data_IF_285318011320
#
_entry.id   IF_285318011320
#
_cell.length_a   1.000
_cell.length_b   1.000
_cell.length_c   1.000
_cell.angle_alpha   90.00
_cell.angle_beta   90.00
_cell.angle_gamma   90.00
#
_symmetry.space_group_name_H-M   'P 1'
#
loop_
_entity.id
_entity.type
_entity.pdbx_description
1 polymer ?
#
# COMPACT_ATOMS: atom_id res chain seq x y z
N UNK A 1 17.25 9.08 19.35
CA UNK A 1 16.56 10.57 18.72
C UNK A 1 17.69 10.72 17.62
N UNK A 2 19.07 10.64 18.02
CA UNK A 2 20.27 10.77 16.49
C UNK A 2 20.16 9.97 15.88
N UNK A 3 20.28 8.21 16.30
CA UNK A 3 20.43 7.26 15.46
C UNK A 3 19.00 6.75 14.59
N UNK A 4 18.23 7.11 15.12
CA UNK A 4 16.78 6.91 14.19
C UNK A 4 16.45 7.41 12.84
N UNK A 5 17.47 9.22 13.35
CA UNK A 5 17.40 10.26 12.05
C UNK A 5 18.43 9.72 11.30
N UNK A 6 19.68 9.25 11.46
CA UNK A 6 20.73 8.98 10.21
C UNK A 6 20.21 7.47 9.60
N UNK A 7 19.46 6.88 10.38
CA UNK A 7 18.81 5.74 9.67
C UNK A 7 17.78 5.42 8.68
N UNK A 8 16.73 6.69 9.10
CA UNK A 8 16.00 7.49 8.31
C UNK A 8 15.96 8.24 6.74
N UNK A 9 16.97 8.90 7.03
CA UNK A 9 17.88 9.73 6.00
C UNK A 9 18.73 8.50 5.13
N UNK A 10 19.15 8.05 5.82
CA UNK A 10 20.14 6.63 4.69
C UNK A 10 18.88 6.04 3.99
N UNK A 11 17.98 5.52 4.57
CA UNK A 11 16.70 4.63 4.02
C UNK A 11 16.23 5.73 2.79
N UNK A 12 15.97 7.01 3.24
CA UNK A 12 15.28 8.11 2.22
C UNK A 12 16.29 8.29 0.90
N UNK A 13 17.40 8.66 1.19
CA UNK A 13 18.44 8.37 0.19
C UNK A 13 18.44 7.29 -1.02
N UNK A 14 18.80 6.14 -0.35
CA UNK A 14 19.01 4.93 -0.93
C UNK A 14 17.29 4.28 -1.60
N UNK A 15 16.59 5.04 -1.16
CA UNK A 15 14.81 4.71 -1.81
C UNK A 15 15.04 5.51 -2.81
N UNK A 16 15.48 6.54 -2.93
CA UNK A 16 15.80 7.61 -4.12
C UNK A 16 16.51 7.04 -4.90
N UNK A 17 17.59 6.48 -4.69
CA UNK A 17 18.49 6.08 -5.85
C UNK A 17 18.23 4.79 -6.36
N UNK A 18 17.32 3.99 -5.60
CA UNK A 18 16.82 2.74 -5.95
C UNK A 18 15.99 3.43 -7.25
N UNK A 19 14.60 4.22 -6.63
CA UNK A 19 13.75 4.52 -7.82
C UNK A 19 14.05 4.97 -9.19
N UNK A 20 15.39 6.21 -8.72
CA UNK A 20 16.10 6.64 -9.87
C UNK A 20 16.61 5.58 -10.68
N UNK A 21 17.25 4.17 -10.32
CA UNK A 21 17.95 3.40 -11.29
C UNK A 21 16.80 2.50 -11.82
N UNK A 22 15.59 2.34 -11.24
CA UNK A 22 14.30 1.53 -12.17
C UNK A 22 13.93 2.69 -12.94
N UNK A 23 14.16 3.73 -12.98
CA UNK A 23 13.52 4.44 -13.87
C UNK A 23 14.73 5.28 -15.10
N UNK A 24 15.66 4.53 -15.11
CA UNK A 24 16.87 4.73 -15.57
C UNK A 24 16.45 3.58 -16.33
N UNK A 25 16.34 2.18 -15.93
CA UNK A 25 16.05 0.93 -16.96
C UNK A 25 14.88 1.15 -17.17
N UNK A 26 13.36 1.93 -16.91
CA UNK A 26 12.78 1.97 -17.53
C UNK A 26 12.62 2.94 -18.95
N UNK A 27 13.71 3.52 -18.82
CA UNK A 27 13.97 4.48 -20.39
C UNK A 27 15.15 3.37 -21.12
N UNK A 28 15.82 3.07 -20.84
CA UNK A 28 17.32 2.42 -21.36
C UNK A 28 16.95 0.66 -21.68
N UNK A 29 16.29 0.37 -20.88
CA UNK A 29 15.92 -1.38 -20.82
C UNK A 29 17.06 -2.39 -20.51
N UNK A 30 18.25 -1.82 -19.59
CA UNK A 30 19.08 -2.32 -19.09
C UNK A 30 19.03 -3.20 -17.63
N UNK A 31 19.40 -4.32 -18.17
CA UNK A 31 19.15 -5.65 -16.46
C UNK A 31 20.29 -5.27 -16.11
N UNK A 32 21.93 -4.55 -16.17
CA UNK A 32 22.53 -4.50 -15.20
C UNK A 32 22.17 -3.11 -14.28
N UNK A 33 20.89 -1.97 -15.05
CA UNK A 33 21.13 -1.07 -14.12
C UNK A 33 19.54 -1.76 -13.08
N UNK A 34 18.92 -2.34 -13.64
CA UNK A 34 17.61 -3.42 -12.68
C UNK A 34 18.33 -3.88 -11.94
N UNK A 35 19.17 -4.81 -11.64
CA UNK A 35 19.79 -5.79 -10.80
C UNK A 35 20.28 -5.26 -9.79
N UNK A 36 20.81 -3.75 -9.95
CA UNK A 36 21.49 -2.71 -9.18
C UNK A 36 20.29 -1.69 -8.07
N UNK A 37 19.15 -1.81 -8.82
CA UNK A 37 18.22 -1.32 -8.43
C UNK A 37 17.27 -1.99 -7.44
N UNK A 38 16.97 -3.29 -8.14
CA UNK A 38 16.61 -4.05 -7.51
C UNK A 38 17.51 -4.66 -5.70
N UNK A 39 19.09 -4.99 -5.74
CA UNK A 39 19.81 -4.94 -4.28
C UNK A 39 19.61 -3.73 -3.73
N UNK A 40 19.49 -2.28 -4.41
CA UNK A 40 19.28 -1.43 -3.26
C UNK A 40 17.66 -1.21 -2.79
N UNK A 41 17.02 -1.62 -3.15
CA UNK A 41 15.58 -1.92 -2.68
C UNK A 41 15.61 -2.97 -1.86
N UNK A 42 16.36 -4.31 -2.00
CA UNK A 42 16.66 -4.93 -0.68
C UNK A 42 17.53 -4.44 0.09
N UNK A 43 18.41 -3.56 0.14
CA UNK A 43 18.98 -2.99 1.35
C UNK A 43 17.81 -2.42 2.30
N UNK A 44 17.07 -1.23 1.21
CA UNK A 44 15.82 -0.33 1.49
C UNK A 44 14.89 -1.42 2.76
N UNK A 45 14.97 -2.04 2.16
CA UNK A 45 14.06 -3.45 3.07
C UNK A 45 14.79 -3.45 4.37
N UNK A 46 15.71 -3.98 3.98
CA UNK A 46 16.46 -4.51 5.44
C UNK A 46 16.76 -3.27 6.33
N UNK A 47 16.86 -2.17 5.89
CA UNK A 47 17.01 -0.98 6.85
C UNK A 47 15.48 -0.48 7.52
N UNK A 48 14.65 -1.02 6.36
CA UNK A 48 13.08 -0.02 7.43
C UNK A 48 13.06 -1.57 8.22
N UNK A 49 13.47 -2.75 8.03
CA UNK A 49 13.46 -3.83 8.89
C UNK A 49 14.10 -3.14 10.77
N UNK A 50 15.29 -3.54 10.45
CA UNK A 50 15.75 -2.64 11.31
C UNK A 50 15.45 -1.71 12.27
N UNK A 51 14.90 -0.24 11.59
CA UNK A 51 14.52 0.28 12.00
C UNK A 51 13.08 0.04 12.76
N UNK A 52 12.44 -0.69 11.92
CA UNK A 52 11.24 -1.22 13.00
C UNK A 52 11.32 -2.10 14.47
N UNK A 53 12.74 -2.86 14.18
CA UNK A 53 12.83 -3.57 15.61
C UNK A 53 13.35 -2.41 16.53
N UNK A 54 14.58 -1.54 16.23
CA UNK A 54 15.03 -0.81 16.82
C UNK A 54 13.71 0.12 17.32
N UNK A 55 12.85 0.70 16.76
CA UNK A 55 11.98 1.48 17.10
C UNK A 55 10.71 0.57 18.18
N UNK A 56 10.69 -0.80 17.98
CA UNK A 56 9.74 -1.44 19.07
C UNK A 56 10.27 -1.78 20.36
N UNK A 57 11.71 -2.19 20.53
CA UNK A 57 12.92 -2.32 21.58
C UNK A 57 12.89 -0.75 22.09
N UNK A 58 12.78 0.54 21.86
CA UNK A 58 12.99 1.47 22.12
C UNK A 58 11.33 2.26 23.12
N UNK A 59 10.58 1.37 22.16
CA UNK A 59 8.74 2.42 22.29
C UNK A 59 8.14 1.37 23.57
N UNK A 60 8.27 -0.26 23.67
CA UNK A 60 7.51 -1.32 24.11
C UNK A 60 6.37 -1.66 23.53
N UNK A 61 5.82 -0.89 22.03
CA UNK A 61 4.79 -0.77 21.40
C UNK A 61 5.36 -0.76 20.07
N UNK A 62 4.39 -1.85 19.17
CA UNK A 62 4.26 -1.58 17.83
C UNK A 62 4.26 -0.57 17.54
N UNK A 63 5.32 -0.04 16.24
CA UNK A 63 5.44 1.13 15.69
C UNK A 63 4.19 1.42 14.63
N UNK A 64 2.61 1.99 15.20
CA UNK A 64 1.72 2.03 14.07
C UNK A 64 0.85 2.73 14.35
N UNK A 65 0.98 3.20 16.02
CA UNK A 65 0.08 4.50 16.40
C UNK A 65 0.11 5.72 15.84
N UNK A 66 1.08 6.30 15.46
CA UNK A 66 1.24 7.39 14.51
C UNK A 66 1.14 7.67 13.23
N UNK A 67 0.96 8.82 12.49
CA UNK A 67 0.69 9.03 11.25
C UNK A 67 2.38 8.70 10.45
N UNK A 68 3.31 9.02 10.55
CA UNK A 68 4.30 8.40 10.74
C UNK A 68 4.64 7.30 10.75
N UNK A 69 4.60 6.17 11.57
CA UNK A 69 4.93 4.83 11.88
C UNK A 69 4.23 4.04 11.01
N UNK A 70 2.54 4.74 10.84
CA UNK A 70 1.59 4.39 9.82
C UNK A 70 2.10 4.35 8.49
N UNK A 71 2.40 5.12 7.87
CA UNK A 71 3.07 5.96 6.61
C UNK A 71 4.33 4.89 6.45
N UNK A 72 5.09 4.75 7.12
CA UNK A 72 6.35 4.30 7.41
C UNK A 72 6.21 2.33 6.94
N UNK A 73 5.44 1.97 7.49
CA UNK A 73 4.91 0.43 7.77
C UNK A 73 4.06 -0.07 6.79
N UNK A 74 3.33 1.08 5.81
CA UNK A 74 2.54 1.26 4.93
C UNK A 74 3.85 0.86 3.61
N UNK A 75 4.59 1.86 3.30
CA UNK A 75 5.66 1.80 2.97
C UNK A 75 6.49 0.42 2.94
N UNK A 76 7.01 0.22 3.86
CA UNK A 76 7.23 -1.40 4.37
C UNK A 76 6.73 -2.25 3.89
N UNK A 77 5.47 -2.27 3.63
CA UNK A 77 4.58 -3.36 2.73
C UNK A 77 4.92 -3.15 1.47
N UNK A 78 4.62 -2.21 0.68
CA UNK A 78 4.88 -2.39 -0.46
C UNK A 78 6.00 -2.60 -0.88
N UNK A 79 7.38 -1.98 -0.41
CA UNK A 79 8.47 -2.71 -0.87
C UNK A 79 8.24 -4.63 -0.32
N UNK A 80 7.96 -4.39 1.00
CA UNK A 80 7.78 -6.19 0.75
C UNK A 80 6.94 -6.78 -0.28
N UNK A 81 6.25 -6.30 -0.33
CA UNK A 81 5.25 -6.86 -1.72
C UNK A 81 5.73 -6.86 -2.61
N UNK A 82 6.38 -5.86 -3.31
CA UNK A 82 6.86 -5.57 -4.68
C UNK A 82 8.58 -6.69 -4.45
N UNK A 83 8.94 -7.11 -3.95
CA UNK A 83 9.92 -7.52 -3.83
C UNK A 83 9.41 -9.52 -3.52
N UNK A 84 8.61 -9.91 -3.03
CA UNK A 84 8.13 -10.83 -3.07
C UNK A 84 7.39 -11.73 -4.35
N UNK A 85 6.62 -10.30 -5.36
CA UNK A 85 5.71 -10.30 -6.26
C UNK A 85 7.09 -9.94 -7.43
N UNK A 86 8.05 -9.78 -7.50
CA UNK A 86 9.40 -9.35 -8.38
C UNK A 86 9.71 -11.06 -7.92
N UNK A 87 10.29 -11.71 -7.14
CA UNK A 87 10.80 -12.66 -7.08
C UNK A 87 9.68 -14.23 -7.63
N UNK A 88 8.52 -14.27 -7.49
CA UNK A 88 7.94 -14.99 -8.10
C UNK A 88 7.12 -14.76 -9.80
N UNK A 89 7.17 -13.76 -10.42
CA UNK A 89 6.84 -13.16 -11.41
C UNK A 89 7.62 -12.30 -12.58
N UNK A 90 8.83 -11.92 -11.29
CA UNK A 90 9.63 -11.06 -12.63
C UNK A 90 9.24 -9.83 -13.31
N UNK A 91 8.22 -9.30 -12.69
CA UNK A 91 7.70 -8.01 -13.42
C UNK A 91 8.31 -6.64 -12.83
N UNK A 92 9.54 -6.41 -13.37
CA UNK A 92 10.14 -5.29 -13.61
C UNK A 92 9.31 -4.21 -13.32
N UNK A 93 8.93 -4.02 -14.10
CA UNK A 93 7.74 -2.73 -14.45
C UNK A 93 6.65 -2.41 -13.39
N UNK A 94 6.39 -3.35 -12.89
CA UNK A 94 5.64 -3.75 -11.80
C UNK A 94 6.21 -3.01 -10.46
N UNK A 95 7.29 -3.80 -9.87
CA UNK A 95 8.35 -2.89 -9.10
C UNK A 95 8.85 -1.71 -9.01
N UNK A 96 9.03 -0.94 -10.09
CA UNK A 96 9.20 0.21 -10.27
C UNK A 96 7.93 1.28 -9.94
N UNK A 97 6.50 0.94 -10.53
CA UNK A 97 5.50 1.91 -10.01
C UNK A 97 5.00 1.67 -8.84
N UNK A 98 5.48 0.29 -8.25
CA UNK A 98 5.00 0.10 -6.92
C UNK A 98 5.79 0.96 -5.77
N UNK A 99 7.09 1.16 -5.91
CA UNK A 99 8.70 1.81 -5.04
C UNK A 99 8.56 3.10 -5.46
N UNK A 100 7.77 3.50 -6.74
CA UNK A 100 7.10 4.97 -6.67
C UNK A 100 6.41 5.32 -5.90
N UNK A 101 5.17 4.76 -5.57
CA UNK A 101 4.40 5.30 -4.97
C UNK A 101 5.08 4.80 -3.45
N UNK A 102 5.32 4.02 -2.97
CA UNK A 102 6.31 3.89 -1.69
C UNK A 102 7.28 4.79 -1.57
N UNK A 103 7.69 5.08 -2.33
CA UNK A 103 8.68 5.97 -2.42
C UNK A 103 8.23 7.36 -1.99
N UNK A 104 7.54 7.68 -2.42
CA UNK A 104 6.40 9.25 -2.28
C UNK A 104 6.11 9.26 -1.18
N UNK A 105 4.71 7.79 -0.46
CA UNK A 105 4.22 8.14 0.58
C UNK A 105 5.59 8.32 1.79
N UNK A 106 6.60 7.19 1.65
CA UNK A 106 7.67 7.86 2.66
C UNK A 106 8.38 9.04 2.68
N UNK A 107 8.86 9.81 1.36
CA UNK A 107 9.47 11.08 1.33
C UNK A 107 8.28 11.67 1.38
N UNK A 108 6.59 11.93 1.86
CA UNK A 108 5.65 12.97 2.28
C UNK A 108 5.79 12.33 3.58
N UNK A 109 6.38 11.31 4.41
CA UNK A 109 6.18 11.42 5.68
C UNK A 109 7.26 12.02 6.63
N UNK A 110 8.32 12.38 5.69
CA UNK A 110 9.71 13.13 6.21
C UNK A 110 9.35 14.23 6.63
N UNK A 111 7.90 15.17 6.00
CA UNK A 111 7.68 16.27 5.99
C UNK A 111 6.51 16.64 7.37
N UNK A 112 6.06 15.25 7.87
CA UNK A 112 4.96 15.29 8.64
C UNK A 112 5.73 15.45 10.22
N UNK A 113 5.01 15.75 11.20
CA UNK A 113 5.27 15.70 12.39
C UNK A 113 5.80 14.63 13.05
N UNK A 114 7.02 14.34 13.80
CA UNK A 114 7.18 13.07 14.53
C UNK A 114 6.30 12.82 16.11
N UNK A 115 5.87 14.01 16.38
CA UNK A 115 5.45 13.72 17.66
C UNK A 115 3.94 13.23 18.10
N UNK A 116 3.96 12.30 18.68
CA UNK A 116 2.89 11.84 18.92
C UNK A 116 2.65 12.50 20.49
N UNK A 117 1.52 12.47 20.99
CA UNK A 117 1.20 13.27 22.25
C UNK A 117 1.43 12.06 23.36
N UNK A 118 2.07 11.92 24.29
CA UNK A 118 1.69 10.57 25.11
C UNK A 118 0.84 10.20 25.88
N UNK A 119 -0.41 10.86 25.75
CA UNK A 119 -1.66 10.87 26.31
C UNK A 119 -2.31 9.48 25.12
N UNK A 120 -1.68 10.05 24.08
CA UNK A 120 -2.70 9.46 22.97
C UNK A 120 -2.07 7.90 22.86
N UNK A 121 -0.38 7.78 23.29
CA UNK A 121 -0.05 6.17 23.18
C UNK A 121 -0.44 5.62 24.14
N UNK A 122 -0.45 5.69 25.24
CA UNK A 122 -1.13 5.03 26.54
C UNK A 122 -2.36 4.47 26.42
N UNK A 123 -3.52 5.27 25.40
CA UNK A 123 -4.69 4.77 25.33
C UNK A 123 -4.84 4.03 24.19
N UNK A 124 -3.90 3.89 22.88
CA UNK A 124 -4.25 3.03 22.05
C UNK A 124 -3.44 1.67 22.26
N UNK A 125 -2.60 1.33 23.12
CA UNK A 125 -1.88 -0.14 23.48
C UNK A 125 -2.64 -0.86 23.80
N UNK A 126 -3.14 -1.25 22.76
CA UNK A 126 -3.78 -2.71 22.57
C UNK A 126 -4.03 -3.91 21.41
N UNK A 127 -3.74 -4.81 21.63
CA UNK A 127 -2.99 -5.64 20.59
C UNK A 127 -4.06 -5.98 19.49
N UNK A 128 -5.56 -5.43 19.81
CA UNK A 128 -6.87 -5.81 19.24
C UNK A 128 -6.62 -4.68 18.12
N UNK A 129 -6.14 -3.60 18.51
CA UNK A 129 -5.58 -2.33 17.58
C UNK A 129 -4.85 -2.69 16.76
N UNK A 130 -3.73 -2.72 17.20
CA UNK A 130 -2.58 -3.44 16.37
C UNK A 130 -2.81 -4.11 15.16
N UNK A 131 -3.52 -5.01 15.65
CA UNK A 131 -3.88 -6.57 14.38
C UNK A 131 -4.39 -5.61 13.17
N UNK A 132 -5.87 -4.92 13.92
CA UNK A 132 -6.66 -4.20 13.00
C UNK A 132 -6.11 -3.20 12.24
N UNK A 133 -4.87 -2.22 12.92
CA UNK A 133 -4.52 -1.73 11.63
C UNK A 133 -3.10 -2.49 11.26
N UNK A 134 -2.81 -3.20 11.12
CA UNK A 134 -2.09 -4.30 10.26
C UNK A 134 -3.07 -5.40 9.45
N UNK A 135 -4.30 -5.54 9.40
CA UNK A 135 -4.49 -6.14 8.49
C UNK A 135 -5.16 -4.96 7.38
N UNK A 136 -5.67 -3.76 8.14
CA UNK A 136 -6.00 -2.35 7.26
C UNK A 136 -4.98 -2.48 6.05
N UNK A 137 -4.07 -2.24 6.77
CA UNK A 137 -2.79 -1.86 5.96
C UNK A 137 -2.46 -2.93 5.06
N UNK A 138 -2.24 -3.94 5.37
CA UNK A 138 -2.19 -5.30 4.61
C UNK A 138 -2.88 -4.98 3.10
N UNK A 139 -4.24 -4.65 4.05
CA UNK A 139 -5.26 -4.85 2.51
C UNK A 139 -5.48 -3.77 1.72
N UNK A 140 -4.99 -2.58 1.85
CA UNK A 140 -4.65 -1.29 1.19
C UNK A 140 -3.44 -1.63 0.54
N UNK A 141 -2.34 -2.16 0.99
CA UNK A 141 -1.09 -2.76 -0.19
C UNK A 141 -1.70 -3.79 -1.09
N UNK A 142 -2.30 -4.66 -0.71
CA UNK A 142 -3.18 -5.59 -1.75
C UNK A 142 -3.85 -4.88 -2.63
N UNK A 143 -4.35 -4.09 -2.28
CA UNK A 143 -5.57 -3.11 -3.04
C UNK A 143 -4.49 -1.99 -4.14
N UNK A 144 -3.56 -1.41 -3.45
CA UNK A 144 -2.72 -0.63 -4.44
C UNK A 144 -1.77 -1.69 -5.45
N UNK A 145 -1.99 -2.72 -4.78
CA UNK A 145 -1.07 -3.56 -6.26
C UNK A 145 -2.09 -4.04 -7.31
N UNK A 146 -2.90 -4.52 -6.94
CA UNK A 146 -3.98 -4.94 -8.16
C UNK A 146 -4.40 -3.49 -8.41
N UNK A 147 -4.35 -2.37 -8.17
CA UNK A 147 -4.76 -0.93 -9.11
C UNK A 147 -3.15 -0.98 -9.92
N UNK A 148 -2.38 -0.67 -9.86
CA UNK A 148 -1.49 -1.07 -10.76
C UNK A 148 -1.39 -2.09 -11.63
N UNK A 149 -1.59 -2.96 -11.16
CA UNK A 149 -1.88 -4.49 -12.49
C UNK A 149 -2.98 -3.77 -13.17
N UNK A 150 -4.33 -3.18 -12.62
CA UNK A 150 -4.93 -2.32 -13.20
C UNK A 150 -5.03 -1.31 -14.26
N UNK A 151 -3.94 -0.52 -13.94
CA UNK A 151 -3.28 0.41 -14.57
C UNK A 151 -2.73 -0.17 -16.05
N UNK A 152 -1.47 -0.92 -15.53
CA UNK A 152 -0.84 -1.59 -16.37
C UNK A 152 -1.71 -1.86 -17.54
N UNK A 153 -3.16 -2.66 -16.92
CA UNK A 153 -3.83 -3.29 -18.20
C UNK A 153 -4.22 -2.26 -18.88
N UNK A 154 -4.43 -0.97 -18.41
CA UNK A 154 -5.43 -0.25 -19.19
C UNK A 154 -4.50 0.56 -19.89
N UNK A 155 -3.43 0.61 -19.64
CA UNK A 155 -2.34 1.03 -20.94
C UNK A 155 -2.14 0.21 -21.97
N UNK A 156 -1.93 -1.10 -21.30
CA UNK A 156 -1.35 -2.11 -22.68
C UNK A 156 -2.12 -2.13 -23.28
N UNK A 157 -4.45 -2.29 -23.13
CA UNK A 157 -5.19 -2.56 -23.65
C UNK A 157 -5.47 -1.40 -25.03
N UNK A 158 -4.80 0.21 -24.39
CA UNK A 158 -4.94 0.94 -25.13
C UNK A 158 -3.91 0.96 -26.32
N UNK A 159 -2.65 0.81 -26.28
CA UNK A 159 -1.35 0.88 -26.89
C UNK A 159 -1.54 -0.47 -28.17
N UNK A 160 -2.24 -1.43 -27.44
CA UNK A 160 -2.20 -2.48 -28.64
C UNK A 160 -3.91 -1.88 -29.47
N UNK A 161 -4.73 -1.53 -29.10
CA UNK A 161 -5.75 -0.95 -29.70
C UNK A 161 -5.30 0.18 -30.75
N UNK A 162 -4.23 0.95 -30.68
CA UNK A 162 -3.87 1.91 -31.40
C UNK A 162 -2.26 1.26 -32.18
N UNK A 163 -2.41 0.01 -32.29
CA UNK A 163 -1.23 -0.68 -33.12
C UNK A 163 0.24 -0.21 -32.51
N UNK A 164 0.29 0.27 -31.63
CA UNK A 164 1.69 0.88 -30.69
C UNK A 164 2.60 0.13 -30.35
N UNK A 165 3.61 -0.98 -31.28
CA UNK A 165 4.48 -1.83 -31.23
C UNK A 165 5.59 -1.22 -30.45
N UNK A 166 6.07 -1.19 -29.62
CA UNK A 166 7.31 -0.69 -28.64
C UNK A 166 7.69 -1.45 -27.91
N UNK A 167 9.11 -1.24 -27.79
CA UNK A 167 9.79 -2.31 -26.06
C UNK A 167 9.25 -2.09 -25.24
N UNK A 168 8.63 -1.35 -24.87
CA UNK A 168 7.42 -0.77 -23.51
C UNK A 168 6.44 -2.07 -23.46
N UNK A 169 5.68 -2.20 -24.70
CA UNK A 169 4.69 -3.52 -24.80
C UNK A 169 5.39 -4.68 -24.65
N UNK A 170 6.21 -4.92 -24.94
CA UNK A 170 6.98 -6.26 -24.69
C UNK A 170 7.71 -6.61 -23.35
N UNK A 171 7.41 -5.84 -22.41
CA UNK A 171 8.10 -5.90 -20.99
C UNK A 171 6.62 -5.85 -20.42
N UNK A 172 5.42 -5.07 -20.90
CA UNK A 172 4.29 -6.11 -19.99
C UNK A 172 4.12 -7.36 -19.71
N UNK A 173 3.52 -7.97 -18.83
CA UNK A 173 3.07 -8.86 -18.70
C UNK A 173 1.49 -8.83 -19.41
N UNK A 174 1.34 -9.99 -20.49
CA UNK A 174 0.21 -10.13 -21.27
C UNK A 174 -1.39 -9.49 -20.28
N UNK A 175 -2.31 -9.20 -21.06
CA UNK A 175 -3.36 -8.60 -20.33
C UNK A 175 -4.47 -9.35 -19.46
N UNK A 176 -4.33 -10.98 -20.20
CA UNK A 176 -4.39 -11.88 -19.07
C UNK A 176 -4.15 -12.22 -17.68
N UNK A 177 -2.68 -11.81 -18.01
CA UNK A 177 -2.08 -11.99 -16.53
C UNK A 177 -2.43 -10.83 -16.09
N UNK A 178 -2.34 -9.42 -15.90
CA UNK A 178 -2.76 -8.43 -15.41
C UNK A 178 -4.00 -8.59 -14.62
N UNK A 179 -4.94 -9.33 -15.54
CA UNK A 179 -6.09 -9.24 -14.97
C UNK A 179 -6.12 -10.52 -13.80
N UNK A 180 -5.77 -11.57 -14.10
CA UNK A 180 -5.63 -12.39 -13.36
C UNK A 180 -4.83 -11.81 -11.78
N UNK A 181 -3.89 -11.01 -11.86
CA UNK A 181 -2.52 -10.91 -11.08
C UNK A 181 -3.91 -10.18 -9.86
N UNK A 182 -4.50 -8.77 -10.58
CA UNK A 182 -5.57 -7.97 -10.14
C UNK A 182 -6.51 -8.53 -9.28
N UNK A 183 -6.98 -9.47 -9.89
CA UNK A 183 -8.14 -10.34 -9.31
C UNK A 183 -7.66 -11.13 -7.81
N UNK A 184 -6.36 -11.88 -8.31
CA UNK A 184 -6.05 -12.60 -7.10
C UNK A 184 -5.69 -11.32 -5.52
N UNK A 185 -5.09 -10.36 -6.05
CA UNK A 185 -5.03 -9.42 -4.71
C UNK A 185 -6.21 -8.95 -3.97
N UNK A 186 -6.80 -8.55 -5.35
CA UNK A 186 -8.36 -8.04 -4.76
C UNK A 186 -9.06 -9.40 -3.84
N UNK A 187 -8.93 -10.83 -4.09
CA UNK A 187 -9.28 -11.97 -3.30
C UNK A 187 -8.68 -12.12 -1.87
N UNK A 188 -7.17 -11.55 -1.61
CA UNK A 188 -6.73 -11.74 -0.72
C UNK A 188 -7.02 -10.21 0.33
N UNK A 189 -7.50 -8.83 -0.39
CA UNK A 189 -7.63 -7.65 0.28
C UNK A 189 -8.85 -7.77 0.99
N UNK A 190 -10.03 -7.89 0.30
CA UNK A 190 -11.53 -8.17 0.65
C UNK A 190 -11.56 -8.88 1.85
N UNK A 191 -11.00 -10.28 1.86
CA UNK A 191 -11.31 -10.72 3.77
C UNK A 191 -10.62 -9.46 5.07
N UNK A 192 -9.43 -9.53 4.37
CA UNK A 192 -8.22 -8.93 5.16
C UNK A 192 -8.93 -7.38 5.82
N UNK A 193 -9.57 -7.23 5.06
CA UNK A 193 -10.65 -5.53 5.48
C UNK A 193 -11.79 -5.89 6.00
N UNK A 194 -12.32 -7.15 5.90
CA UNK A 194 -13.54 -7.56 6.54
C UNK A 194 -13.17 -7.28 8.19
N UNK A 195 -11.52 -8.52 8.24
CA UNK A 195 -10.99 -9.00 9.30
C UNK A 195 -11.01 -7.72 10.26
N UNK A 196 -10.43 -6.65 9.39
CA UNK A 196 -9.74 -5.51 9.94
C UNK A 196 -11.04 -4.67 10.38
N UNK A 197 -11.98 -4.35 9.50
CA UNK A 197 -13.37 -3.44 10.25
C UNK A 197 -14.28 -4.32 11.61
N UNK A 198 -14.25 -5.65 11.53
CA UNK A 198 -14.85 -6.28 12.70
C UNK A 198 -14.08 -6.20 13.55
N UNK A 199 -12.36 -6.48 13.65
CA UNK A 199 -11.50 -6.20 14.97
C UNK A 199 -11.71 -4.47 15.35
N UNK A 200 -11.53 -3.83 14.34
CA UNK A 200 -11.79 -2.19 15.00
C UNK A 200 -13.36 -2.01 15.33
N UNK A 201 -14.58 -2.45 15.06
CA UNK A 201 -16.04 -2.41 15.52
C UNK A 201 -15.54 -2.70 17.00
N UNK A 202 -15.34 -4.62 17.35
CA UNK A 202 -14.72 -4.87 18.73
C UNK A 202 -13.99 -4.11 19.50
N UNK A 203 -12.87 -3.30 19.06
CA UNK A 203 -12.32 -2.70 20.01
C UNK A 203 -12.84 -1.40 20.36
N UNK A 204 -13.72 -0.41 19.55
CA UNK A 204 -14.75 0.59 19.70
C UNK A 204 -15.67 0.26 20.57
N UNK A 205 -16.06 -0.58 20.77
CA UNK A 205 -17.19 -1.33 21.23
C UNK A 205 -16.49 -1.55 22.44
N UNK A 206 -15.16 -1.74 23.48
CA UNK A 206 -15.02 -2.57 24.34
C UNK A 206 -13.73 -0.79 24.59
N UNK A 207 -13.99 0.23 24.58
CA UNK A 207 -13.59 1.80 24.58
C UNK A 207 -15.00 2.36 24.86
N UNK A 208 -16.17 1.29 25.13
CA UNK A 208 -17.61 2.41 24.80
C UNK A 208 -16.97 3.42 24.16
N UNK A 209 -16.85 3.49 23.03
CA UNK A 209 -16.67 4.13 22.08
C UNK A 209 -18.24 4.53 21.59
N UNK A 210 -19.20 5.34 21.86
CA UNK A 210 -20.69 5.71 21.00
C UNK A 210 -20.48 6.31 19.92
N UNK A 211 -21.65 5.79 18.90
CA UNK A 211 -21.57 6.37 17.98
C UNK A 211 -20.02 6.22 16.51
N UNK A 212 -19.60 5.01 17.00
CA UNK A 212 -18.19 4.56 16.26
C UNK A 212 -18.92 4.86 14.60
N UNK A 213 -20.10 3.87 14.75
CA UNK A 213 -20.84 4.09 13.11
C UNK A 213 -20.77 4.65 12.03
N UNK A 214 -20.68 6.30 13.02
CA UNK A 214 -21.47 7.35 12.58
C UNK A 214 -20.24 7.91 11.85
N UNK A 215 -18.76 7.71 12.65
CA UNK A 215 -17.35 8.30 12.43
C UNK A 215 -17.04 8.20 10.52
N UNK A 216 -17.00 8.87 9.66
CA UNK A 216 -16.66 9.35 8.43
C UNK A 216 -15.51 8.26 7.92
N UNK A 217 -14.70 7.96 8.43
CA UNK A 217 -13.54 6.87 8.41
C UNK A 217 -14.10 5.73 8.69
N UNK A 218 -14.98 5.21 9.05
CA UNK A 218 -15.84 3.86 8.89
C UNK A 218 -16.50 4.07 8.30
N UNK A 219 -17.89 4.50 7.91
CA UNK A 219 -18.43 4.80 6.39
C UNK A 219 -17.86 4.80 5.45
N UNK A 220 -16.93 5.44 5.07
CA UNK A 220 -15.76 5.45 3.65
C UNK A 220 -14.88 3.87 3.27
N UNK A 221 -14.45 3.57 4.83
CA UNK A 221 -13.96 2.00 4.89
C UNK A 221 -15.07 1.13 4.46
N UNK A 222 -16.24 1.18 5.19
CA UNK A 222 -16.85 0.42 4.65
C UNK A 222 -17.98 0.47 2.86
N UNK A 223 -17.90 1.80 2.54
CA UNK A 223 -18.02 2.28 1.25
C UNK A 223 -16.40 1.20 0.31
N UNK A 224 -15.70 1.32 0.69
CA UNK A 224 -14.67 0.42 0.25
C UNK A 224 -14.44 -1.04 -0.23
N UNK A 225 -15.21 -1.63 1.07
CA UNK A 225 -15.56 -2.68 1.06
C UNK A 225 -16.36 -3.10 0.29
N UNK A 226 -17.40 -2.51 0.24
CA UNK A 226 -18.15 -2.56 -0.82
C UNK A 226 -18.08 -2.32 -2.13
N UNK A 227 -17.48 -1.52 -2.61
CA UNK A 227 -16.83 -1.34 -4.14
C UNK A 227 -16.22 -2.54 -4.47
N UNK A 228 -14.96 -3.13 -3.55
CA UNK A 228 -14.10 -4.06 -4.15
C UNK A 228 -15.51 -5.42 -3.29
N UNK A 229 -16.25 -5.85 -2.89
CA UNK A 229 -16.98 -6.93 -2.89
C UNK A 229 -17.48 -6.97 -4.45
N UNK A 230 -18.02 -5.93 -4.72
CA UNK A 230 -18.89 -5.82 -6.18
C UNK A 230 -17.83 -6.33 -7.05
N UNK A 231 -16.69 -5.45 -6.85
CA UNK A 231 -15.85 -5.99 -8.16
C UNK A 231 -15.23 -8.05 -8.27
N UNK A 232 -15.19 -8.27 -6.68
CA UNK A 232 -15.87 -10.04 -6.87
C UNK A 232 -16.50 -10.85 -7.51
N UNK A 233 -17.70 -9.51 -6.92
CA UNK A 233 -19.09 -10.41 -7.13
C UNK A 233 -19.02 -10.32 -9.01
N UNK A 234 -19.18 -9.12 -9.39
CA UNK A 234 -18.98 -8.82 -11.05
C UNK A 234 -18.44 -10.37 -11.64
N UNK A 235 -16.85 -10.57 -10.74
CA UNK A 235 -16.18 -11.57 -11.40
C UNK A 235 -16.19 -12.74 -11.54
N UNK A 236 -17.19 -13.30 -10.56
CA UNK A 236 -17.26 -14.85 -10.09
C UNK A 236 -18.76 -14.65 -10.47
N UNK A 237 -19.64 -14.05 -10.46
CA UNK A 237 -21.10 -14.50 -10.90
C UNK A 237 -21.57 -13.97 -12.17
N UNK A 238 -21.22 -13.35 -12.91
CA UNK A 238 -21.08 -12.76 -14.15
C UNK A 238 -19.94 -12.87 -15.11
N UNK A 239 -18.82 -13.58 -14.90
CA UNK A 239 -17.60 -13.81 -15.25
C UNK A 239 -17.09 -12.59 -16.04
N UNK A 240 -17.47 -11.10 -15.82
CA UNK A 240 -16.50 -10.27 -16.21
C UNK A 240 -15.31 -10.18 -15.93
N UNK A 241 -14.27 -9.24 -17.25
CA UNK A 241 -13.01 -10.07 -17.36
C UNK A 241 -12.31 -8.45 -17.97
N UNK A 242 -11.18 -8.10 -17.53
CA UNK A 242 -10.49 -7.54 -18.44
C UNK A 242 -10.97 -5.56 -18.23
N UNK A 243 -10.89 -5.00 -19.61
CA UNK A 243 -10.93 -3.67 -19.24
C UNK A 243 -12.16 -2.85 -18.46
N UNK A 244 -13.60 -3.75 -17.97
CA UNK A 244 -14.38 -3.20 -17.30
C UNK A 244 -14.22 -2.99 -16.19
N UNK A 245 -13.47 -4.51 -15.36
CA UNK A 245 -12.68 -4.37 -14.52
C UNK A 245 -11.85 -4.41 -13.99
N UNK A 246 -10.83 -3.86 -15.22
CA UNK A 246 -9.56 -2.87 -14.98
C UNK A 246 -10.25 -1.51 -14.09
N UNK A 247 -11.00 -0.97 -14.69
CA UNK A 247 -11.61 0.43 -14.89
C UNK A 247 -12.16 0.85 -13.60
N UNK A 248 -13.35 -0.87 -13.06
CA UNK A 248 -13.63 -1.08 -11.92
C UNK A 248 -12.82 -0.50 -10.64
N UNK A 249 -11.55 -1.57 -10.84
CA UNK A 249 -10.58 -1.71 -10.05
C UNK A 249 -9.77 -0.11 -9.74
N UNK A 250 -9.48 0.54 -10.78
CA UNK A 250 -9.15 2.14 -10.81
C UNK A 250 -10.08 2.70 -9.96
N UNK A 251 -11.26 2.55 -9.93
CA UNK A 251 -12.28 3.65 -9.60
C UNK A 251 -12.44 2.78 -7.81
N UNK A 252 -12.55 2.10 -7.57
CA UNK A 252 -12.58 1.78 -6.11
C UNK A 252 -10.86 1.82 -6.05
N UNK A 253 -10.20 1.87 -6.13
CA UNK A 253 -8.84 2.48 -5.73
C UNK A 253 -8.94 3.99 -5.33
N UNK A 254 -9.35 4.64 -5.93
CA UNK A 254 -9.65 6.16 -5.83
C UNK A 254 -10.38 6.19 -4.60
N UNK A 255 -11.26 5.44 -4.00
CA UNK A 255 -12.42 5.49 -2.51
C UNK A 255 -11.29 5.69 -1.40
N UNK A 256 -10.30 4.07 -1.82
CA UNK A 256 -9.44 3.90 -1.13
C UNK A 256 -8.46 4.85 -0.41
N UNK A 257 -7.97 6.14 -1.27
CA UNK A 257 -7.39 6.87 -1.55
C UNK A 257 -8.22 8.40 -1.03
N UNK A 258 -9.35 8.76 -0.90
CA UNK A 258 -10.40 9.16 -0.82
C UNK A 258 -10.30 9.10 0.75
N UNK A 259 -11.14 8.14 1.45
CA UNK A 259 -10.75 7.46 2.57
C UNK A 259 -9.57 7.86 3.60
N UNK A 260 -8.44 7.85 2.88
CA UNK A 260 -7.12 8.08 3.52
C UNK A 260 -6.85 9.20 3.88
N UNK A 261 -7.79 10.08 2.87
CA UNK A 261 -7.95 11.83 3.09
C UNK A 261 -8.67 12.49 3.86
N UNK A 262 -9.99 11.84 3.92
CA UNK A 262 -10.59 12.41 4.80
C UNK A 262 -10.77 12.22 6.37
N UNK A 263 -9.92 10.44 6.59
CA UNK A 263 -9.54 10.32 8.05
C UNK A 263 -8.93 11.44 8.33
N UNK A 264 -8.03 11.88 8.08
CA UNK A 264 -6.58 13.19 8.96
C UNK A 264 -7.61 14.34 8.60
N UNK A 265 -8.78 14.73 8.31
CA UNK A 265 -9.51 15.98 8.04
C UNK A 265 -10.68 16.18 8.91
N UNK A 266 -11.71 15.20 9.39
CA UNK A 266 -13.04 15.16 9.29
C UNK A 266 -13.10 14.13 10.18
N UNK A 267 -12.79 12.93 10.75
CA UNK A 267 -12.87 11.92 11.88
C UNK A 267 -12.41 12.65 13.10
N UNK A 268 -13.13 12.15 14.08
CA UNK A 268 -13.31 12.69 15.42
C UNK A 268 -12.04 11.63 16.02
N UNK A 269 -12.67 10.33 16.00
CA UNK A 269 -11.74 9.27 16.45
C UNK A 269 -10.61 8.65 15.57
N UNK A 270 -10.38 9.05 14.74
CA UNK A 270 -9.09 8.73 13.86
C UNK A 270 -8.19 9.75 13.57
N UNK A 271 -7.93 10.77 14.70
CA UNK A 271 -6.96 12.04 14.26
C UNK A 271 -6.01 11.79 14.26
N UNK A 272 -5.29 11.34 13.31
CA UNK A 272 -3.57 11.68 13.20
C UNK A 272 -2.80 12.49 13.46
N UNK A 273 -3.42 14.16 13.19
CA UNK A 273 -2.91 15.12 13.21
C UNK A 273 -2.42 15.78 14.84
#
# INVERSE_FOLDING_TARGET
>A
LFHESLIYDAIIYIYAGSVLLYFADFLNSSRKVNRIAFWLLAVVWALQSVFFVMSMLEKDYFPVLTLFETLFFYSWILVTLSLVINYFFRVDLFVFFTNVIGFSILAFNFFSNQSASPLVAEQLTSELLFIHISLALLSYGAFSLSFIFSLMYAVEDRMLKQKIWNEWLRRLPGLGLLDLYSYRLNMVGVPLLIMSIILGAIWANLKEIHNFWLDPKVFMSDGVLIAYSLYLYQRVTYGWHGKKLALWNIGAFMLVLLNYLVSGSVSSFHQWL
#
